data_IF_848478246327
#
_entry.id   IF_848478246327
#
_cell.length_a   1.000
_cell.length_b   1.000
_cell.length_c   1.000
_cell.angle_alpha   90.00
_cell.angle_beta   90.00
_cell.angle_gamma   90.00
#
_symmetry.space_group_name_H-M   'P 1'
#
loop_
_entity.id
_entity.type
_entity.pdbx_description
1 polymer ?
#
# COMPACT_ATOMS: atom_id res chain seq x y z
N UNK A 1 45.13 37.00 9.52
CA UNK A 1 43.95 36.82 10.31
C UNK A 1 42.66 37.13 9.83
N UNK A 2 41.94 36.45 9.18
CA UNK A 2 40.54 37.10 8.42
C UNK A 2 39.67 36.60 9.19
N UNK A 3 38.62 37.60 10.03
CA UNK A 3 37.62 36.98 10.76
C UNK A 3 36.43 37.09 9.73
N UNK A 4 35.98 35.60 9.92
CA UNK A 4 35.06 35.26 8.93
C UNK A 4 33.53 36.04 9.27
N UNK A 5 33.52 36.46 8.41
CA UNK A 5 31.96 37.77 8.48
C UNK A 5 30.70 36.82 8.42
N UNK A 6 30.92 35.57 8.16
CA UNK A 6 28.95 34.62 8.12
C UNK A 6 29.01 34.14 9.41
N UNK A 7 29.99 34.20 9.85
CA UNK A 7 28.71 33.73 11.69
C UNK A 7 28.01 34.49 11.91
N UNK A 8 27.27 35.53 11.90
CA UNK A 8 26.68 36.99 12.52
C UNK A 8 25.58 37.08 11.66
N UNK A 9 25.35 36.19 10.25
CA UNK A 9 24.04 36.37 10.16
C UNK A 9 23.04 35.30 10.16
N UNK A 10 24.05 34.07 10.83
CA UNK A 10 23.11 32.57 10.65
C UNK A 10 22.33 32.66 12.40
N UNK A 11 22.89 33.21 13.33
CA UNK A 11 22.32 33.52 14.44
C UNK A 11 20.97 34.84 14.80
N UNK A 12 21.38 35.82 14.06
CA UNK A 12 19.99 36.86 13.71
C UNK A 12 18.23 35.79 12.93
N UNK A 13 19.04 35.15 11.87
CA UNK A 13 17.91 34.25 11.69
C UNK A 13 17.28 33.33 12.35
N UNK A 14 17.60 32.44 13.19
CA UNK A 14 17.45 31.84 14.10
C UNK A 14 16.27 32.07 14.94
N UNK A 15 16.46 33.43 15.74
CA UNK A 15 15.70 33.89 16.78
C UNK A 15 14.18 34.99 15.81
N UNK A 16 14.69 35.07 14.33
CA UNK A 16 13.00 35.45 13.81
C UNK A 16 12.72 34.74 13.10
N UNK A 17 12.49 33.12 13.33
CA UNK A 17 11.86 31.89 13.14
C UNK A 17 11.59 31.10 14.12
N UNK A 18 11.73 31.48 15.02
CA UNK A 18 11.06 30.88 16.29
C UNK A 18 10.24 32.34 16.97
N UNK A 19 9.67 33.04 16.65
CA UNK A 19 8.93 34.37 16.83
C UNK A 19 7.95 34.29 16.51
N UNK A 20 8.03 34.04 14.92
CA UNK A 20 6.57 34.35 14.10
C UNK A 20 5.63 33.24 14.31
N UNK A 21 6.27 32.10 14.76
CA UNK A 21 4.93 31.28 15.13
C UNK A 21 4.52 31.02 16.29
N UNK A 22 4.85 32.26 17.11
CA UNK A 22 4.41 32.73 18.59
C UNK A 22 2.91 33.40 18.61
N UNK A 23 3.92 34.45 17.88
CA UNK A 23 2.99 35.80 17.63
C UNK A 23 1.43 35.26 16.18
N UNK A 24 1.46 34.68 15.44
CA UNK A 24 0.79 33.64 14.79
C UNK A 24 -0.03 33.34 15.51
N UNK A 25 0.07 32.61 16.60
CA UNK A 25 -0.22 31.72 17.22
C UNK A 25 -1.91 32.78 18.72
N UNK A 26 -1.08 33.61 18.56
CA UNK A 26 -1.78 34.90 19.63
C UNK A 26 -2.54 35.38 18.58
N UNK A 27 -2.54 35.94 17.94
CA UNK A 27 -3.42 36.34 16.73
C UNK A 27 -4.73 34.94 16.43
N UNK A 28 -4.47 33.65 16.36
CA UNK A 28 -5.41 32.92 16.29
C UNK A 28 -6.12 32.34 17.18
N UNK A 29 -6.04 32.98 18.73
CA UNK A 29 -6.67 32.60 19.47
C UNK A 29 -7.86 33.60 19.40
N UNK A 30 -7.24 34.74 19.36
CA UNK A 30 -8.01 36.18 19.54
C UNK A 30 -9.21 35.98 18.25
N UNK A 31 -9.09 35.53 16.93
CA UNK A 31 -9.62 35.59 16.30
C UNK A 31 -11.31 34.02 16.50
N UNK A 32 -10.60 33.19 17.09
CA UNK A 32 -11.70 32.32 17.14
C UNK A 32 -12.72 32.65 18.24
N UNK A 33 -12.67 33.74 19.10
CA UNK A 33 -13.48 34.37 19.96
C UNK A 33 -14.58 35.31 19.36
N UNK A 34 -14.34 35.66 18.13
CA UNK A 34 -15.57 36.21 17.43
C UNK A 34 -15.97 35.89 16.81
N UNK A 35 -16.24 34.42 15.86
CA UNK A 35 -17.03 33.98 15.12
C UNK A 35 -18.27 33.04 15.48
N UNK A 36 -18.35 32.98 16.97
CA UNK A 36 -19.64 32.36 16.93
C UNK A 36 -21.02 33.23 16.99
N UNK A 37 -21.30 33.10 15.73
CA UNK A 37 -22.39 34.35 14.54
C UNK A 37 -23.36 32.70 15.13
N UNK A 38 -24.59 32.81 15.80
CA UNK A 38 -25.54 32.02 15.57
C UNK A 38 -25.84 31.43 14.59
N UNK A 39 -25.34 30.29 13.94
CA UNK A 39 -26.26 29.73 12.10
C UNK A 39 -24.84 29.29 11.46
N UNK A 40 -24.03 29.37 12.14
CA UNK A 40 -22.47 28.79 11.00
C UNK A 40 -22.03 27.73 12.33
N UNK A 41 -22.08 26.41 11.48
CA UNK A 41 -21.36 26.05 12.32
C UNK A 41 -19.76 26.29 12.95
N UNK A 42 -19.60 25.76 14.04
CA UNK A 42 -18.14 25.69 14.40
C UNK A 42 -17.14 25.10 13.85
N UNK A 43 -16.00 26.11 13.30
CA UNK A 43 -14.98 25.94 12.26
C UNK A 43 -14.21 25.09 13.44
N UNK A 44 -14.42 23.70 13.39
CA UNK A 44 -13.79 23.02 14.34
C UNK A 44 -11.85 22.85 13.62
N UNK A 45 -11.67 23.69 14.30
CA UNK A 45 -10.31 23.37 13.83
C UNK A 45 -9.42 22.16 14.37
N UNK A 46 -8.94 21.28 14.34
CA UNK A 46 -8.57 20.24 15.53
C UNK A 46 -7.85 20.00 15.79
N UNK A 47 -7.88 20.64 16.92
CA UNK A 47 -6.78 19.79 18.22
C UNK A 47 -7.37 18.33 18.58
N UNK A 48 -7.72 17.57 17.41
CA UNK A 48 -8.05 16.14 17.63
C UNK A 48 -7.04 15.43 18.36
N UNK A 49 -7.34 15.23 19.88
CA UNK A 49 -6.52 14.08 20.41
C UNK A 49 -5.98 12.85 19.43
N UNK A 50 -4.79 12.49 19.87
CA UNK A 50 -4.00 11.64 19.61
C UNK A 50 -4.74 9.95 20.23
N UNK A 51 -5.89 10.06 20.16
CA UNK A 51 -5.85 8.62 20.27
C UNK A 51 -7.42 7.64 19.89
N UNK A 52 -6.78 7.19 19.33
CA UNK A 52 -7.51 6.10 18.24
C UNK A 52 -8.20 7.00 17.43
N UNK A 53 -7.53 7.53 16.05
CA UNK A 53 -7.51 8.04 15.12
C UNK A 53 -7.43 6.29 14.44
N UNK A 54 -8.06 6.05 13.33
CA UNK A 54 -8.02 5.04 12.30
C UNK A 54 -7.08 6.35 11.26
N UNK A 55 -6.40 5.95 11.27
CA UNK A 55 -5.42 6.72 10.37
C UNK A 55 -5.60 7.12 9.11
N UNK A 56 -6.19 7.94 8.73
CA UNK A 56 -6.94 8.32 7.44
C UNK A 56 -6.06 8.31 6.34
N UNK A 57 -6.15 7.04 5.59
CA UNK A 57 -5.17 6.96 4.67
C UNK A 57 -5.40 7.59 3.49
N UNK A 58 -4.56 7.90 2.76
CA UNK A 58 -4.39 9.24 1.72
C UNK A 58 -5.77 8.69 0.41
N UNK A 59 -5.54 6.82 0.24
CA UNK A 59 -6.80 6.74 -0.36
C UNK A 59 -8.30 6.77 0.07
N UNK A 60 -8.63 7.12 1.00
CA UNK A 60 -9.48 7.08 1.68
C UNK A 60 -10.27 8.50 0.79
N UNK A 61 -8.94 9.51 1.44
CA UNK A 61 -9.41 10.84 0.82
C UNK A 61 -9.65 10.92 -1.10
N UNK A 62 -8.64 10.13 -1.64
CA UNK A 62 -8.56 10.27 -3.12
C UNK A 62 -10.09 9.79 -3.87
N UNK A 63 -10.61 8.22 -2.79
CA UNK A 63 -11.87 7.74 -2.99
C UNK A 63 -12.96 8.87 -2.73
N UNK A 64 -13.13 9.41 -1.89
CA UNK A 64 -14.26 10.67 -1.72
C UNK A 64 -13.97 11.62 -2.45
N UNK A 65 -13.13 12.22 -3.10
CA UNK A 65 -13.07 13.09 -4.26
C UNK A 65 -13.17 12.38 -5.87
N UNK A 66 -12.49 10.92 -6.02
CA UNK A 66 -13.37 10.00 -7.14
C UNK A 66 -13.47 8.68 -6.77
N UNK A 67 -14.32 8.16 -6.96
CA UNK A 67 -14.35 6.39 -6.31
C UNK A 67 -13.80 5.88 -7.53
N UNK A 68 -13.47 6.63 -8.75
CA UNK A 68 -13.02 5.66 -9.78
C UNK A 68 -11.29 5.47 -9.77
N UNK A 69 -10.81 6.25 -8.74
CA UNK A 69 -9.01 6.67 -9.16
C UNK A 69 -8.36 5.10 -8.43
N UNK A 70 -8.42 3.96 -9.63
CA UNK A 70 -7.80 3.20 -10.00
C UNK A 70 -6.52 3.10 -8.74
N UNK A 71 -5.58 3.77 -8.62
CA UNK A 71 -4.35 4.05 -8.02
C UNK A 71 -4.67 3.84 -6.39
N UNK A 72 -5.79 4.65 -6.11
CA UNK A 72 -6.19 4.54 -4.58
C UNK A 72 -7.36 3.24 -4.54
N UNK A 73 -7.76 2.70 -5.24
CA UNK A 73 -8.53 1.25 -5.41
C UNK A 73 -7.47 0.03 -5.09
N UNK A 74 -6.32 0.43 -5.92
CA UNK A 74 -5.72 -1.29 -6.07
C UNK A 74 -5.15 -0.83 -4.41
N UNK A 75 -4.08 0.62 -4.14
CA UNK A 75 -3.89 0.30 -2.52
C UNK A 75 -4.50 0.08 -1.27
N UNK A 76 -5.98 0.56 -1.31
CA UNK A 76 -6.74 -0.20 -0.66
C UNK A 76 -7.07 -1.47 -0.36
N UNK A 77 -7.34 -2.14 -1.70
CA UNK A 77 -6.93 -3.72 -1.43
C UNK A 77 -6.07 -4.42 -1.28
N UNK A 78 -4.86 -3.75 -1.52
CA UNK A 78 -3.78 -4.34 -0.90
C UNK A 78 -3.02 -4.15 -0.20
N UNK A 79 -3.87 -3.21 1.05
CA UNK A 79 -3.60 -2.81 2.12
C UNK A 79 -4.29 -3.81 2.88
N UNK A 80 -5.91 -3.87 2.65
CA UNK A 80 -6.62 -5.67 3.07
C UNK A 80 -6.57 -6.71 2.99
N UNK A 81 -5.48 -6.98 1.95
CA UNK A 81 -4.84 -8.62 1.51
C UNK A 81 -3.63 -8.42 3.21
N UNK A 82 -2.88 -7.15 2.93
CA UNK A 82 -1.81 -7.46 3.90
C UNK A 82 -2.23 -7.67 5.11
N UNK A 83 -3.31 -6.80 5.40
CA UNK A 83 -4.33 -7.25 7.24
C UNK A 83 -5.12 -8.54 6.86
N UNK A 84 -4.99 -9.64 5.98
CA UNK A 84 -5.66 -10.30 6.36
C UNK A 84 -7.17 -10.24 6.16
N UNK A 85 -8.20 -9.67 5.13
CA UNK A 85 -9.03 -8.93 4.85
C UNK A 85 -9.60 -9.61 3.59
N UNK A 86 -9.01 -10.83 3.01
CA UNK A 86 -9.35 -11.03 1.57
C UNK A 86 -10.64 -11.02 1.31
N UNK A 87 -11.83 -11.19 1.37
CA UNK A 87 -12.90 -11.22 1.14
C UNK A 87 -12.75 -9.61 0.28
N UNK A 88 -13.12 -8.27 1.32
CA UNK A 88 -13.28 -6.93 1.54
C UNK A 88 -12.37 -6.52 0.67
N UNK A 89 -10.39 -7.00 0.30
CA UNK A 89 -9.88 -7.23 -0.54
C UNK A 89 -10.24 -7.33 -1.97
N UNK A 90 -10.66 -8.47 -2.17
CA UNK A 90 -11.23 -8.75 -3.73
C UNK A 90 -12.24 -7.66 -4.18
N UNK A 91 -13.39 -7.18 -3.09
CA UNK A 91 -14.13 -6.07 -3.76
C UNK A 91 -13.51 -5.03 -4.49
N UNK A 92 -12.65 -4.33 -3.59
CA UNK A 92 -11.70 -3.49 -4.18
C UNK A 92 -11.37 -3.21 -5.02
N UNK A 93 -10.64 -4.68 -5.02
CA UNK A 93 -9.33 -4.80 -6.39
C UNK A 93 -10.44 -5.08 -7.58
N UNK A 94 -11.57 -5.64 -7.60
CA UNK A 94 -12.53 -5.64 -8.31
C UNK A 94 -12.96 -4.70 -9.14
N UNK A 95 -13.15 -3.81 -8.30
CA UNK A 95 -13.47 -2.49 -9.02
C UNK A 95 -12.53 -1.38 -9.97
N UNK A 96 -11.02 -1.65 -9.12
CA UNK A 96 -10.58 -1.53 -10.50
C UNK A 96 -9.91 -2.05 -11.45
N UNK A 97 -10.20 -3.46 -11.19
CA UNK A 97 -9.89 -4.29 -12.22
C UNK A 97 -11.11 -4.00 -13.70
N UNK A 98 -12.33 -3.44 -13.11
CA UNK A 98 -12.88 -3.16 -13.61
C UNK A 98 -12.92 -1.71 -14.91
N UNK A 99 -12.11 -0.88 -13.97
CA UNK A 99 -11.85 0.41 -14.72
C UNK A 99 -10.56 -0.06 -15.78
N UNK A 100 -9.28 -1.08 -15.19
CA UNK A 100 -8.69 -1.50 -15.84
C UNK A 100 -8.08 -2.89 -15.92
N UNK A 101 -8.83 -3.57 -16.48
CA UNK A 101 -8.44 -4.82 -16.72
C UNK A 101 -7.06 -5.47 -16.56
N UNK A 102 -5.91 -4.39 -17.01
CA UNK A 102 -4.74 -5.06 -17.36
C UNK A 102 -3.98 -4.53 -16.28
N UNK A 103 -4.49 -4.28 -15.47
CA UNK A 103 -3.64 -3.71 -14.14
C UNK A 103 -3.16 -4.41 -13.10
N UNK A 104 -2.07 -5.03 -13.61
CA UNK A 104 -0.53 -5.61 -13.34
C UNK A 104 -0.99 -6.29 -11.28
N UNK A 105 -0.49 -4.57 -10.52
CA UNK A 105 -0.81 -4.83 -8.89
C UNK A 105 -2.12 -4.97 -8.81
N UNK A 106 -3.33 -4.56 -9.26
CA UNK A 106 -4.59 -5.48 -8.72
C UNK A 106 -4.75 -6.54 -9.14
N UNK A 107 -4.11 -7.17 -10.44
CA UNK A 107 -4.60 -8.40 -10.37
C UNK A 107 -3.46 -9.36 -9.41
N UNK A 108 -1.96 -9.30 -9.21
CA UNK A 108 -1.60 -9.86 -8.19
C UNK A 108 -1.72 -10.00 -7.17
N UNK A 109 -2.33 -8.77 -6.50
CA UNK A 109 -2.87 -8.39 -4.97
C UNK A 109 -4.44 -9.44 -5.16
N UNK A 110 -5.13 -9.24 -6.56
CA UNK A 110 -5.97 -9.92 -6.25
C UNK A 110 -5.74 -11.50 -5.86
N UNK A 111 -4.97 -12.07 -7.04
CA UNK A 111 -4.34 -13.33 -6.70
C UNK A 111 -3.48 -13.67 -5.33
N UNK A 112 -3.21 -12.81 -4.45
CA UNK A 112 -3.01 -12.96 -3.11
C UNK A 112 -3.74 -13.43 -2.29
N UNK A 113 -5.03 -12.59 -2.42
CA UNK A 113 -6.32 -12.29 -1.66
C UNK A 113 -6.87 -13.77 -1.82
N UNK A 114 -6.99 -14.48 -3.11
CA UNK A 114 -7.91 -15.48 -3.39
C UNK A 114 -6.86 -16.62 -2.80
N UNK A 115 -5.81 -16.49 -3.14
CA UNK A 115 -4.61 -17.85 -2.26
C UNK A 115 -4.96 -17.46 -0.73
N UNK A 116 -5.05 -16.35 -0.12
CA UNK A 116 -5.14 -16.23 1.51
C UNK A 116 -6.56 -16.81 1.67
N UNK A 117 -7.21 -16.89 1.06
CA UNK A 117 -8.87 -17.46 1.16
C UNK A 117 -8.83 -19.61 0.63
N UNK A 118 -7.61 -19.93 0.35
CA UNK A 118 -7.78 -21.22 -0.51
C UNK A 118 -8.22 -21.32 -1.40
N UNK A 119 -8.78 -20.20 -2.57
CA UNK A 119 -9.40 -20.40 -3.68
C UNK A 119 -8.23 -20.39 -4.78
N UNK A 120 -7.29 -21.45 -4.75
CA UNK A 120 -6.74 -21.63 -5.60
C UNK A 120 -6.51 -21.45 -6.81
N UNK A 121 -7.24 -22.01 -7.48
CA UNK A 121 -7.87 -22.22 -9.15
C UNK A 121 -8.09 -20.73 -9.56
N UNK A 122 -9.11 -19.82 -8.60
CA UNK A 122 -9.28 -18.45 -9.04
C UNK A 122 -7.84 -17.46 -9.00
N UNK A 123 -7.11 -17.91 -8.11
CA UNK A 123 -5.68 -17.17 -7.88
C UNK A 123 -4.84 -17.27 -8.95
N UNK A 124 -4.69 -19.20 -9.14
CA UNK A 124 -3.73 -18.99 -10.60
C UNK A 124 -4.17 -18.38 -11.75
N UNK A 125 -5.54 -18.06 -12.23
CA UNK A 125 -5.79 -17.27 -13.22
C UNK A 125 -5.73 -16.10 -12.83
N UNK A 126 -5.58 -15.67 -11.86
CA UNK A 126 -5.00 -13.79 -11.62
C UNK A 126 -3.57 -14.18 -11.99
N UNK A 127 -2.72 -14.86 -11.40
CA UNK A 127 -1.42 -14.73 -11.78
C UNK A 127 -0.87 -14.93 -13.77
N UNK A 128 -1.51 -15.92 -13.82
CA UNK A 128 -1.44 -16.52 -15.46
C UNK A 128 -2.02 -15.08 -15.91
N UNK A 129 -3.15 -14.26 -15.76
CA UNK A 129 -3.39 -13.00 -16.05
C UNK A 129 -1.97 -12.13 -16.64
N UNK A 130 -1.61 -11.70 -15.38
CA UNK A 130 0.19 -11.18 -15.02
C UNK A 130 1.36 -11.45 -15.90
N UNK A 131 1.08 -12.75 -15.97
CA UNK A 131 2.14 -13.68 -16.91
C UNK A 131 2.26 -13.64 -18.56
N UNK A 132 0.89 -13.47 -18.85
CA UNK A 132 0.20 -12.96 -19.85
C UNK A 132 1.12 -11.50 -20.53
N UNK A 133 1.05 -10.63 -19.52
CA UNK A 133 1.41 -9.28 -19.59
C UNK A 133 3.10 -8.94 -20.04
N UNK A 134 3.58 -9.68 -18.35
CA UNK A 134 5.22 -9.71 -18.09
C UNK A 134 5.07 -11.46 -17.51
N UNK A 135 5.64 -12.04 -18.67
CA UNK A 135 6.19 -13.57 -18.60
C UNK A 135 7.20 -13.77 -17.18
N UNK A 136 7.93 -12.68 -17.07
CA UNK A 136 9.23 -12.66 -16.03
C UNK A 136 8.94 -12.03 -14.58
N UNK A 137 7.34 -11.62 -14.54
CA UNK A 137 7.21 -11.36 -13.21
C UNK A 137 7.41 -12.33 -11.73
N UNK A 138 8.33 -12.00 -11.44
CA UNK A 138 8.99 -13.11 -10.51
C UNK A 138 7.37 -13.51 -9.47
N UNK A 139 6.85 -12.10 -8.51
CA UNK A 139 5.77 -12.57 -7.72
C UNK A 139 4.98 -13.41 -8.61
N UNK A 140 4.29 -12.81 -9.63
CA UNK A 140 3.43 -13.98 -9.82
C UNK A 140 4.02 -15.46 -10.47
N UNK A 141 5.23 -15.51 -11.00
CA UNK A 141 5.84 -17.01 -10.55
C UNK A 141 5.47 -17.68 -9.21
N UNK A 142 5.94 -17.28 -8.39
CA UNK A 142 5.88 -17.60 -7.09
C UNK A 142 4.54 -17.33 -6.74
N UNK A 143 3.83 -16.67 -6.23
CA UNK A 143 2.30 -16.93 -6.14
C UNK A 143 1.68 -17.46 -7.17
N UNK A 144 1.95 -18.16 -8.17
CA UNK A 144 1.30 -18.87 -8.89
C UNK A 144 1.60 -20.71 -8.64
N UNK A 145 2.83 -20.61 -8.15
CA UNK A 145 3.51 -21.98 -7.44
C UNK A 145 2.72 -22.38 -5.98
N UNK A 146 2.71 -21.20 -5.36
CA UNK A 146 2.04 -21.59 -4.15
C UNK A 146 0.85 -21.94 -4.32
N UNK A 147 0.09 -20.97 -5.21
CA UNK A 147 -1.18 -21.78 -5.10
C UNK A 147 -1.40 -23.22 -5.83
N UNK A 148 -0.62 -23.56 -6.78
CA UNK A 148 -0.52 -25.17 -6.90
C UNK A 148 0.10 -25.27 -5.93
N UNK A 149 1.03 -25.44 -5.12
CA UNK A 149 0.72 -26.18 -4.15
C UNK A 149 -0.08 -26.48 -3.11
N UNK A 150 -1.00 -25.28 -2.90
CA UNK A 150 -1.82 -25.02 -1.89
C UNK A 150 -3.07 -25.95 -2.99
N UNK A 151 -3.26 -26.04 -3.78
CA UNK A 151 -4.04 -27.11 -4.45
C UNK A 151 -3.78 -28.84 -4.70
N UNK A 152 -2.65 -29.02 -4.10
CA UNK A 152 -1.95 -30.65 -3.95
C UNK A 152 -1.20 -30.40 -5.68
N UNK A 153 -1.33 -29.88 -6.59
CA UNK A 153 -0.48 -29.89 -7.64
C UNK A 153 1.41 -29.53 -7.67
N UNK A 154 2.30 -30.63 -6.85
CA UNK A 154 2.97 -30.22 -6.33
C UNK A 154 4.03 -29.99 -7.39
N UNK A 155 4.21 -30.96 -8.33
CA UNK A 155 5.13 -31.18 -9.60
C UNK A 155 5.29 -29.98 -10.54
N UNK A 156 3.97 -29.08 -10.81
CA UNK A 156 3.32 -28.46 -11.39
C UNK A 156 4.19 -27.14 -10.47
N UNK A 157 4.33 -26.95 -9.29
CA UNK A 157 4.90 -25.57 -8.30
C UNK A 157 6.01 -25.74 -8.56
N UNK A 158 6.87 -26.58 -8.34
CA UNK A 158 8.59 -26.75 -8.83
C UNK A 158 8.97 -26.54 -9.47
N UNK A 159 8.00 -26.38 -11.10
CA UNK A 159 8.45 -26.53 -12.45
C UNK A 159 8.12 -24.63 -12.36
N UNK A 160 7.41 -24.47 -11.95
CA UNK A 160 7.17 -22.33 -11.48
C UNK A 160 8.12 -21.98 -10.76
N UNK A 161 8.33 -22.62 -9.49
CA UNK A 161 9.18 -22.22 -8.07
C UNK A 161 10.77 -22.10 -9.36
N UNK A 162 10.91 -23.06 -10.19
CA UNK A 162 12.12 -23.31 -10.37
C UNK A 162 12.49 -21.96 -11.95
N UNK A 163 11.69 -21.54 -12.68
CA UNK A 163 11.64 -20.80 -13.36
C UNK A 163 11.43 -18.78 -12.86
N UNK A 164 11.16 -19.12 -11.80
CA UNK A 164 11.07 -17.83 -10.97
C UNK A 164 12.59 -17.83 -10.19
N UNK A 165 13.25 -18.78 -9.94
CA UNK A 165 14.52 -19.01 -9.44
C UNK A 165 16.00 -18.50 -10.90
N UNK A 166 15.46 -18.93 -11.45
CA UNK A 166 16.27 -18.96 -13.07
C UNK A 166 16.10 -16.95 -13.61
N UNK A 167 14.86 -16.70 -12.88
CA UNK A 167 14.92 -15.18 -13.11
C UNK A 167 15.78 -14.19 -12.22
N UNK A 168 15.53 -14.62 -11.09
CA UNK A 168 15.98 -14.08 -9.90
C UNK A 168 16.17 -15.21 -8.47
N UNK A 169 17.97 -15.33 -8.80
CA UNK A 169 18.32 -17.03 -7.85
C UNK A 169 18.67 -16.92 -6.64
N UNK A 170 18.56 -15.23 -6.44
CA UNK A 170 18.89 -15.14 -4.95
C UNK A 170 18.01 -14.34 -4.58
N UNK A 171 16.27 -14.89 -4.74
CA UNK A 171 14.92 -15.01 -4.07
C UNK A 171 14.94 -15.55 -2.56
N UNK A 172 15.16 -15.24 -1.43
CA UNK A 172 15.35 -15.63 -0.61
C UNK A 172 13.79 -16.65 0.39
N UNK A 173 12.91 -15.69 -0.26
CA UNK A 173 11.62 -16.83 -0.26
C UNK A 173 11.34 -17.52 -1.42
N UNK A 174 11.35 -17.76 -2.68
CA UNK A 174 11.41 -18.58 -3.93
C UNK A 174 12.05 -19.51 -3.46
N UNK A 175 13.45 -19.62 -2.39
CA UNK A 175 14.50 -20.52 -2.16
C UNK A 175 13.75 -21.65 -1.18
N UNK A 176 13.28 -20.82 -0.07
CA UNK A 176 12.50 -21.40 1.03
C UNK A 176 11.30 -22.09 0.18
N UNK A 177 10.67 -21.73 -0.02
CA UNK A 177 9.47 -22.64 -0.93
C UNK A 177 10.00 -23.85 -1.56
N UNK A 178 10.90 -23.57 -2.42
CA UNK A 178 11.51 -24.41 -3.26
C UNK A 178 12.04 -25.75 -2.01
N UNK A 179 12.58 -25.19 -0.91
CA UNK A 179 13.26 -26.04 0.19
C UNK A 179 11.80 -27.49 0.70
N UNK A 180 10.95 -26.38 1.00
CA UNK A 180 9.67 -27.04 1.17
C UNK A 180 9.01 -28.11 0.42
N UNK A 181 9.02 -27.51 -0.80
CA UNK A 181 8.63 -28.63 -1.78
C UNK A 181 9.29 -29.80 -1.92
N UNK A 182 10.63 -29.24 -2.15
CA UNK A 182 11.56 -30.59 -2.17
C UNK A 182 11.29 -31.60 -0.91
N UNK A 183 10.95 -31.32 0.48
CA UNK A 183 11.06 -32.18 1.38
C UNK A 183 10.13 -33.13 1.70
N UNK A 184 8.43 -32.45 0.68
CA UNK A 184 7.00 -33.38 0.62
C UNK A 184 6.83 -34.21 -0.14
N UNK A 185 8.03 -33.33 -1.41
CA UNK A 185 7.80 -34.78 -2.78
C UNK A 185 9.26 -35.99 -2.83
N UNK A 186 9.80 -35.54 -1.94
CA UNK A 186 10.53 -37.18 -1.30
C UNK A 186 10.11 -38.83 -0.87
#
# INVERSE_FOLDING_TARGET
MVKNKNESIYTKNRVIVCLVPIMLLSLLTMVGSLLSLPGFPPVVYGSQEVGNSKEFKWYDRALAINQNNVPALVQKGTDLVNAGEGQQAIIWLDKALKIDPSNMMALVSKGAALRGLGQYQDAIVMYDRVLAIDPNDVYSLGGKADSLYGSGQLHQAVAWIDKALEIDPNNGKIQQVKETLNQVTK
#
